data_IF_242386407601
#
_entry.id   IF_242386407601
#
_cell.length_a   1.000
_cell.length_b   1.000
_cell.length_c   1.000
_cell.angle_alpha   90.00
_cell.angle_beta   90.00
_cell.angle_gamma   90.00
#
_symmetry.space_group_name_H-M   'P 1'
#
loop_
_entity.id
_entity.type
_entity.pdbx_description
1 polymer ?
#
# COMPACT_ATOMS: atom_id res chain seq x y z
N UNK A 1 49.61 22.38 19.85
CA UNK A 1 49.31 23.32 20.25
C UNK A 1 47.93 23.07 19.43
N UNK A 2 46.70 23.47 19.91
CA UNK A 2 45.25 24.30 19.23
C UNK A 2 45.04 25.29 19.58
N UNK A 3 44.07 25.90 18.44
CA UNK A 3 43.70 27.36 18.15
C UNK A 3 41.69 27.09 18.44
N UNK A 4 41.72 28.20 19.32
CA UNK A 4 40.24 28.35 19.32
C UNK A 4 40.30 29.70 18.82
N UNK A 5 39.19 30.09 18.40
CA UNK A 5 38.86 31.42 17.61
C UNK A 5 37.30 31.99 18.00
N UNK A 6 37.16 33.28 18.07
CA UNK A 6 35.70 33.41 18.91
C UNK A 6 35.01 33.77 17.74
N UNK A 7 33.66 32.64 17.91
CA UNK A 7 32.80 32.89 16.47
C UNK A 7 30.94 33.41 17.62
N UNK A 8 31.65 33.67 18.92
CA UNK A 8 30.59 34.17 19.63
C UNK A 8 29.81 35.44 19.66
N UNK A 9 30.46 36.22 19.32
CA UNK A 9 29.66 37.87 19.29
C UNK A 9 28.51 38.22 18.90
N UNK A 10 28.60 37.46 17.36
CA UNK A 10 27.61 37.75 16.37
C UNK A 10 25.67 37.43 16.92
N UNK A 11 25.87 36.05 17.38
CA UNK A 11 24.57 35.50 17.66
C UNK A 11 24.00 36.30 18.99
N UNK A 12 24.68 37.45 19.60
CA UNK A 12 24.10 37.99 20.15
C UNK A 12 23.09 39.11 20.22
N UNK A 13 23.17 39.77 19.09
CA UNK A 13 22.85 40.81 18.29
C UNK A 13 21.30 40.62 18.12
N UNK A 14 21.78 39.70 16.95
CA UNK A 14 20.22 39.10 16.67
C UNK A 14 18.76 38.84 17.22
N UNK A 15 19.35 38.44 18.46
CA UNK A 15 18.27 38.36 19.73
C UNK A 15 17.55 39.47 20.42
N UNK A 16 18.16 40.74 19.64
CA UNK A 16 17.53 42.09 20.79
C UNK A 16 16.45 42.95 19.52
N UNK A 17 16.30 42.34 18.78
CA UNK A 17 15.60 42.89 17.38
C UNK A 17 14.06 42.38 17.97
N UNK A 18 13.97 41.04 18.14
CA UNK A 18 12.67 40.66 18.00
C UNK A 18 12.19 40.68 19.76
N UNK A 19 12.34 41.62 20.59
CA UNK A 19 11.70 41.71 21.73
C UNK A 19 10.82 42.77 22.06
N UNK A 20 10.69 43.70 20.43
CA UNK A 20 10.14 44.70 20.10
C UNK A 20 8.34 45.15 19.48
N UNK A 21 7.72 43.56 19.86
CA UNK A 21 6.43 43.45 19.37
C UNK A 21 5.97 43.07 20.42
N UNK A 22 5.81 43.15 21.45
CA UNK A 22 4.54 42.83 22.32
C UNK A 22 3.62 43.90 22.07
N UNK A 23 2.06 43.57 22.96
CA UNK A 23 0.54 44.19 23.10
C UNK A 23 0.39 44.77 21.96
N UNK A 24 -0.78 43.66 21.83
CA UNK A 24 -2.05 44.00 21.08
C UNK A 24 -2.87 42.68 21.21
N UNK A 25 -3.74 42.72 22.45
CA UNK A 25 -4.78 41.65 22.57
C UNK A 25 -6.20 42.90 23.15
N UNK A 26 -7.15 42.27 22.10
CA UNK A 26 -8.15 42.09 23.19
C UNK A 26 -8.86 39.99 22.65
N UNK A 27 -9.12 39.82 23.73
CA UNK A 27 -10.06 38.62 23.77
C UNK A 27 -11.28 38.63 23.23
N UNK A 28 -12.43 38.18 22.89
CA UNK A 28 -12.92 36.62 22.59
C UNK A 28 -12.46 36.18 21.01
N UNK A 29 -13.49 34.92 20.53
CA UNK A 29 -14.76 34.62 21.14
C UNK A 29 -14.00 32.55 20.73
N UNK A 30 -15.32 31.93 21.68
CA UNK A 30 -15.93 30.23 20.91
C UNK A 30 -15.11 30.06 19.59
N UNK A 31 -14.41 28.69 20.35
CA UNK A 31 -14.15 27.03 20.27
C UNK A 31 -15.34 26.58 19.03
N UNK A 32 -14.91 25.24 18.64
CA UNK A 32 -14.19 24.55 19.67
C UNK A 32 -13.23 23.44 18.42
N UNK A 33 -11.95 22.56 19.46
CA UNK A 33 -11.97 21.66 18.83
C UNK A 33 -11.94 20.89 17.38
N UNK A 34 -11.15 20.84 16.90
CA UNK A 34 -11.16 19.96 15.70
C UNK A 34 -9.85 18.91 16.01
N UNK A 35 -10.05 18.35 17.44
CA UNK A 35 -9.38 17.10 17.95
C UNK A 35 -9.70 16.20 16.18
N UNK A 36 -8.37 15.73 16.02
CA UNK A 36 -7.77 14.83 15.14
C UNK A 36 -8.08 13.66 15.91
N UNK A 37 -9.65 13.36 15.66
CA UNK A 37 -10.11 11.77 16.31
C UNK A 37 -8.67 10.85 15.00
N UNK A 38 -7.88 10.01 15.88
CA UNK A 38 -7.31 9.31 15.04
C UNK A 38 -8.45 8.06 15.41
N UNK A 39 -9.31 7.57 14.81
CA UNK A 39 -10.38 6.41 15.42
C UNK A 39 -9.84 5.92 15.55
N UNK A 40 -9.39 5.32 16.71
CA UNK A 40 -8.48 3.81 17.24
C UNK A 40 -9.58 2.57 16.81
N UNK A 41 -8.51 1.96 15.29
CA UNK A 41 -9.68 0.57 15.21
C UNK A 41 -9.62 -0.04 16.17
N UNK A 42 -11.18 -0.86 17.02
CA UNK A 42 -11.32 -1.23 18.10
C UNK A 42 -10.45 -2.49 17.87
N UNK A 43 -10.08 -3.65 18.69
CA UNK A 43 -9.28 -4.70 18.75
C UNK A 43 -10.16 -5.66 17.51
N UNK A 44 -11.50 -5.35 17.70
CA UNK A 44 -12.06 -5.93 16.41
C UNK A 44 -11.53 -5.86 15.47
N UNK A 45 -12.18 -4.47 14.90
CA UNK A 45 -11.47 -4.02 13.58
C UNK A 45 -9.87 -4.48 12.98
N UNK A 46 -9.21 -4.39 13.92
CA UNK A 46 -8.02 -4.50 13.51
C UNK A 46 -8.13 -6.53 13.24
N UNK A 47 -8.57 -7.20 13.98
CA UNK A 47 -8.59 -8.92 14.12
C UNK A 47 -9.21 -9.25 12.77
N UNK A 48 -10.58 -8.28 12.48
CA UNK A 48 -11.62 -8.23 10.97
C UNK A 48 -9.78 -8.08 10.06
N UNK A 49 -9.04 -6.91 9.88
CA UNK A 49 -8.27 -6.27 8.83
C UNK A 49 -7.22 -7.34 8.40
N UNK A 50 -6.84 -8.14 9.85
CA UNK A 50 -5.66 -9.20 9.80
C UNK A 50 -6.45 -10.35 9.15
N UNK A 51 -7.65 -10.65 9.20
CA UNK A 51 -8.30 -12.19 8.73
C UNK A 51 -8.63 -11.67 7.28
N UNK A 52 -8.53 -10.77 6.67
CA UNK A 52 -9.33 -9.99 5.68
C UNK A 52 -7.45 -10.04 4.73
N UNK A 53 -6.45 -9.84 5.75
CA UNK A 53 -5.48 -9.82 4.84
C UNK A 53 -4.78 -10.81 4.56
N UNK A 54 -4.95 -12.04 5.30
CA UNK A 54 -4.45 -13.10 4.82
C UNK A 54 -5.28 -14.12 4.31
N UNK A 55 -7.13 -13.68 4.16
CA UNK A 55 -8.06 -14.69 2.95
C UNK A 55 -7.43 -13.76 1.32
N UNK A 56 -7.33 -12.46 1.57
CA UNK A 56 -6.93 -11.53 0.20
C UNK A 56 -5.40 -12.44 -0.41
N UNK A 57 -4.75 -12.61 0.40
CA UNK A 57 -2.80 -13.16 -0.37
C UNK A 57 -3.39 -14.73 -0.43
N UNK A 58 -4.50 -15.26 0.55
CA UNK A 58 -4.57 -16.54 0.09
C UNK A 58 -5.62 -17.16 -1.29
N UNK A 59 -6.34 -16.11 -2.00
CA UNK A 59 -7.30 -16.47 -2.67
C UNK A 59 -6.05 -15.84 -3.74
N UNK A 60 -5.48 -14.74 -4.00
CA UNK A 60 -4.27 -14.71 -5.13
C UNK A 60 -3.73 -15.43 -5.44
N UNK A 61 -3.03 -16.13 -4.45
CA UNK A 61 -2.08 -17.41 -4.66
C UNK A 61 -2.54 -18.44 -4.91
N UNK A 62 -3.89 -18.57 -4.56
CA UNK A 62 -4.51 -19.94 -5.46
C UNK A 62 -5.57 -19.58 -7.04
N UNK A 63 -5.34 -18.01 -7.11
CA UNK A 63 -5.80 -18.01 -8.56
C UNK A 63 -4.37 -17.88 -9.35
N UNK A 64 -3.61 -17.20 -8.65
CA UNK A 64 -2.07 -17.59 -9.43
C UNK A 64 -1.84 -19.12 -10.04
N UNK A 65 -1.81 -20.03 -9.06
CA UNK A 65 -1.49 -21.18 -9.30
C UNK A 65 -2.52 -21.70 -10.58
N UNK A 66 -3.89 -21.72 -10.21
CA UNK A 66 -4.59 -22.39 -11.42
C UNK A 66 -4.49 -21.46 -12.37
N UNK A 67 -4.28 -20.20 -12.30
CA UNK A 67 -3.81 -19.13 -13.81
C UNK A 67 -2.74 -20.41 -14.75
N UNK A 68 -1.70 -20.41 -13.83
CA UNK A 68 -0.12 -21.16 -14.22
C UNK A 68 -0.65 -22.69 -14.89
N UNK A 69 -1.30 -23.43 -14.04
CA UNK A 69 -1.58 -24.75 -15.07
C UNK A 69 -2.31 -24.23 -16.18
N UNK A 70 -3.15 -23.62 -16.22
CA UNK A 70 -4.27 -23.21 -17.35
C UNK A 70 -3.43 -22.58 -18.81
N UNK A 71 -2.43 -21.99 -18.41
CA UNK A 71 -1.85 -21.13 -19.22
C UNK A 71 -0.69 -21.78 -19.67
N UNK A 72 0.25 -23.05 -19.09
CA UNK A 72 0.54 -23.75 -19.65
C UNK A 72 0.15 -24.83 -20.30
N UNK A 73 -1.28 -25.41 -19.99
CA UNK A 73 -1.99 -26.43 -20.66
C UNK A 73 -2.79 -25.94 -21.58
N UNK A 74 -2.82 -23.86 -21.71
CA UNK A 74 -2.89 -23.84 -23.06
C UNK A 74 -1.79 -22.93 -24.48
N UNK A 75 -0.85 -22.96 -23.79
CA UNK A 75 0.31 -22.17 -24.02
C UNK A 75 1.73 -22.74 -24.48
N UNK A 76 1.66 -23.77 -23.16
CA UNK A 76 3.36 -24.37 -23.37
C UNK A 76 3.56 -23.59 -22.53
N UNK A 77 5.03 -23.39 -23.09
CA UNK A 77 6.40 -22.59 -23.11
C UNK A 77 6.12 -20.68 -23.89
N UNK A 78 5.20 -20.77 -24.58
CA UNK A 78 4.46 -19.75 -25.18
C UNK A 78 5.67 -19.18 -26.54
N UNK A 79 6.20 -20.52 -27.32
CA UNK A 79 6.59 -20.43 -28.19
C UNK A 79 6.32 -19.40 -29.27
N UNK A 80 5.26 -19.65 -29.62
CA UNK A 80 4.11 -19.35 -31.11
C UNK A 80 3.20 -17.79 -30.23
N UNK A 81 3.66 -17.26 -29.32
CA UNK A 81 3.02 -16.44 -28.56
C UNK A 81 4.08 -15.62 -27.56
N UNK A 82 4.07 -14.81 -27.63
CA UNK A 82 5.11 -13.74 -26.80
C UNK A 82 4.81 -13.27 -25.70
N UNK A 83 5.57 -13.62 -24.12
CA UNK A 83 5.38 -14.00 -23.30
C UNK A 83 4.65 -13.03 -22.61
N UNK A 84 5.30 -11.45 -22.76
CA UNK A 84 4.16 -10.60 -22.01
C UNK A 84 2.56 -10.42 -22.29
N UNK A 85 2.54 -11.08 -23.72
CA UNK A 85 1.22 -11.08 -24.11
C UNK A 85 0.24 -12.09 -23.14
N UNK A 86 0.76 -13.29 -22.80
CA UNK A 86 0.14 -14.26 -21.95
C UNK A 86 0.05 -13.48 -20.59
N UNK A 87 1.04 -13.15 -20.15
CA UNK A 87 1.26 -12.06 -18.47
C UNK A 87 -0.16 -11.33 -18.62
N UNK A 88 -0.50 -9.99 -19.85
CA UNK A 88 -1.70 -9.39 -19.77
C UNK A 88 -2.52 -9.93 -19.26
N UNK A 89 -2.74 -10.96 -20.61
CA UNK A 89 -4.43 -11.66 -20.20
C UNK A 89 -4.23 -12.65 -18.92
N UNK A 90 -3.25 -12.99 -18.57
CA UNK A 90 -3.49 -13.24 -16.99
C UNK A 90 -4.03 -12.25 -16.08
N UNK A 91 -2.98 -11.15 -15.89
CA UNK A 91 -3.50 -9.63 -15.17
C UNK A 91 -4.89 -9.30 -15.00
N UNK A 92 -5.21 -8.90 -16.65
CA UNK A 92 -6.58 -8.78 -16.94
C UNK A 92 -7.72 -9.81 -16.74
N UNK A 93 -7.56 -10.63 -16.61
CA UNK A 93 -8.56 -11.94 -16.46
C UNK A 93 -8.70 -11.98 -14.66
N UNK A 94 -7.40 -11.78 -14.29
CA UNK A 94 -7.10 -12.16 -12.46
C UNK A 94 -7.88 -10.83 -11.61
N UNK A 95 -7.32 -9.97 -12.40
CA UNK A 95 -7.76 -8.63 -11.73
C UNK A 95 -9.43 -8.69 -11.81
N UNK A 96 -10.41 -8.85 -13.18
CA UNK A 96 -11.64 -9.11 -12.96
C UNK A 96 -12.59 -10.08 -12.05
N UNK A 97 -11.60 -10.97 -12.05
CA UNK A 97 -11.82 -12.47 -11.37
C UNK A 97 -12.10 -12.09 -9.52
N UNK A 98 -10.72 -11.28 -9.47
CA UNK A 98 -10.68 -10.50 -8.28
C UNK A 98 -11.80 -9.90 -7.47
N UNK A 99 -12.17 -9.12 -8.39
CA UNK A 99 -12.93 -7.96 -8.21
C UNK A 99 -14.68 -8.16 -8.06
N UNK A 100 -14.70 -9.59 -8.80
CA UNK A 100 -15.96 -10.15 -8.67
C UNK A 100 -16.10 -11.30 -7.23
N UNK A 101 -15.21 -11.66 -7.09
CA UNK A 101 -14.58 -13.24 -5.79
C UNK A 101 -14.70 -12.13 -4.58
N UNK A 102 -13.98 -11.19 -4.46
CA UNK A 102 -13.80 -11.08 -2.80
C UNK A 102 -14.83 -10.05 -2.67
N UNK A 103 -15.81 -9.24 -3.04
CA UNK A 103 -17.28 -9.12 -2.52
C UNK A 103 -18.42 -10.32 -2.56
N UNK A 104 -18.37 -11.29 -2.65
CA UNK A 104 -18.85 -13.07 -2.67
C UNK A 104 -18.01 -13.40 -1.70
N UNK A 105 -17.19 -13.32 -0.81
CA UNK A 105 -16.51 -13.94 0.22
C UNK A 105 -16.58 -13.07 1.72
N UNK A 106 -17.39 -11.52 0.91
CA UNK A 106 -17.85 -10.79 2.20
C UNK A 106 -16.45 -9.86 2.86
N UNK A 107 -15.27 -9.84 1.75
CA UNK A 107 -13.77 -8.86 1.96
C UNK A 107 -14.90 -7.92 1.21
N UNK A 108 -14.30 -6.53 2.13
CA UNK A 108 -14.72 -5.42 1.79
C UNK A 108 -14.10 -4.54 1.04
N UNK A 109 -14.30 -4.76 -0.30
CA UNK A 109 -13.42 -4.18 -1.21
C UNK A 109 -13.70 -2.79 -1.53
N UNK A 110 -14.13 -2.04 -0.25
CA UNK A 110 -14.54 -0.23 -0.69
C UNK A 110 -13.63 -0.08 0.61
N UNK A 111 -12.74 -0.90 1.22
CA UNK A 111 -11.95 0.04 1.95
C UNK A 111 -10.62 0.14 1.00
N UNK A 112 -10.45 -0.97 0.15
CA UNK A 112 -9.16 -0.85 -1.08
C UNK A 112 -9.15 0.28 -1.42
N UNK A 113 -7.29 0.67 -1.50
CA UNK A 113 -6.81 1.57 -2.14
C UNK A 113 -6.31 0.71 -3.24
N UNK A 114 -5.51 2.02 -4.30
CA UNK A 114 -5.04 1.26 -5.36
C UNK A 114 -3.47 0.20 -5.81
N UNK A 115 -3.26 0.84 -3.82
CA UNK A 115 -2.05 -0.08 -3.57
C UNK A 115 -2.48 -1.99 -2.82
N UNK A 116 -3.24 -1.68 -2.16
CA UNK A 116 -3.74 -3.06 -1.91
C UNK A 116 -4.04 -3.96 -3.40
N UNK A 117 -5.14 -3.22 -4.42
CA UNK A 117 -4.85 -4.04 -5.45
C UNK A 117 -3.89 -4.33 -6.54
N UNK A 118 -2.64 -3.63 -6.12
CA UNK A 118 -1.54 -3.78 -6.88
C UNK A 118 -0.64 -4.99 -5.87
N UNK A 119 -0.66 -4.99 -4.23
CA UNK A 119 0.11 -5.54 -4.35
C UNK A 119 -0.99 -7.22 -4.43
N UNK A 120 -2.24 -7.42 -4.13
CA UNK A 120 -3.26 -8.17 -4.48
C UNK A 120 -2.43 -9.03 -5.93
N UNK A 121 -3.03 -8.62 -6.70
CA UNK A 121 -2.26 -8.88 -7.98
C UNK A 121 -0.61 -8.92 -7.94
N UNK A 122 0.17 -8.47 -7.27
CA UNK A 122 1.26 -9.00 -7.54
C UNK A 122 1.30 -10.40 -7.25
N UNK A 123 0.96 -10.77 -6.00
CA UNK A 123 0.49 -11.99 -5.65
C UNK A 123 0.33 -13.28 -6.30
N UNK A 124 -0.67 -12.54 -7.18
CA UNK A 124 -0.97 -13.65 -8.57
C UNK A 124 -0.18 -13.72 -9.28
N UNK A 125 0.67 -12.63 -9.77
CA UNK A 125 1.91 -12.65 -10.46
C UNK A 125 2.82 -13.52 -10.50
N UNK A 126 3.10 -13.40 -9.23
CA UNK A 126 4.32 -14.32 -8.70
C UNK A 126 4.00 -15.54 -8.75
N UNK A 127 2.93 -16.35 -7.64
CA UNK A 127 2.74 -17.34 -7.94
C UNK A 127 1.87 -18.07 -9.23
N UNK A 128 1.74 -16.85 -10.26
CA UNK A 128 1.35 -17.65 -11.95
C UNK A 128 2.94 -17.85 -12.39
N UNK A 129 3.89 -17.11 -12.23
CA UNK A 129 5.19 -17.27 -13.10
C UNK A 129 5.82 -18.54 -12.26
N UNK A 130 6.23 -18.26 -10.83
CA UNK A 130 6.71 -19.46 -10.12
C UNK A 130 5.70 -20.74 -10.57
N UNK A 131 4.67 -20.94 -10.65
CA UNK A 131 3.77 -22.33 -11.07
C UNK A 131 3.81 -22.62 -12.31
N UNK A 132 3.60 -21.86 -13.07
CA UNK A 132 4.31 -21.70 -15.01
C UNK A 132 5.78 -22.44 -15.12
N UNK A 133 6.19 -21.76 -14.63
CA UNK A 133 8.07 -22.09 -14.47
C UNK A 133 8.49 -23.75 -13.94
N UNK A 134 7.92 -23.76 -12.87
CA UNK A 134 8.00 -25.01 -12.62
C UNK A 134 7.33 -26.25 -13.32
N UNK A 135 6.16 -26.19 -13.71
CA UNK A 135 5.73 -27.08 -15.27
C UNK A 135 6.20 -26.72 -16.49
N UNK A 136 7.61 -26.29 -16.36
CA UNK A 136 8.49 -26.44 -17.85
C UNK A 136 9.71 -26.61 -17.68
N UNK A 137 10.19 -27.42 -16.66
CA UNK A 137 11.40 -27.80 -16.49
C UNK A 137 10.99 -29.16 -15.66
#
# INVERSE_FOLDING_TARGET
MSKQTPKSKARKELAKVSEASVESVPEIVEAPEKKILIKQKTPEEKQKAHREGIIKTIVSSILGIISGVVMFSQYGAGEDRIWYAILVIVIGITYYIQRILYPMIKIDTKEFKAKDWIFVEFIVVDFFLVTWTLLLN
#
